data_IF_311411443114
#
_entry.id   IF_311411443114
#
_cell.length_a   1.000
_cell.length_b   1.000
_cell.length_c   1.000
_cell.angle_alpha   90.00
_cell.angle_beta   90.00
_cell.angle_gamma   90.00
#
_symmetry.space_group_name_H-M   'P 1'
#
loop_
_entity.id
_entity.type
_entity.pdbx_description
1 polymer ?
#
# COMPACT_ATOMS: atom_id res chain seq x y z
N UNK A 1 8.93 9.63 16.55
CA UNK A 1 9.70 9.75 17.94
C UNK A 1 9.01 10.23 19.10
N UNK A 2 8.89 11.68 19.00
CA UNK A 2 8.75 13.33 19.93
C UNK A 2 7.16 12.74 20.61
N UNK A 3 6.38 13.00 19.65
CA UNK A 3 4.81 12.57 19.63
C UNK A 3 4.53 11.17 20.86
N UNK A 4 4.81 10.00 20.18
CA UNK A 4 4.82 9.27 20.71
C UNK A 4 5.15 8.75 22.45
N UNK A 5 6.55 9.85 22.87
CA UNK A 5 6.97 9.86 24.14
C UNK A 5 6.30 10.61 25.03
N UNK A 6 5.84 11.85 24.50
CA UNK A 6 5.12 12.76 24.80
C UNK A 6 3.53 12.62 25.26
N UNK A 7 3.12 11.22 23.97
CA UNK A 7 1.68 10.55 24.80
C UNK A 7 1.53 9.29 26.13
N UNK A 8 2.97 9.25 25.87
CA UNK A 8 3.56 7.61 26.75
C UNK A 8 3.13 8.53 28.20
N UNK A 9 4.38 9.78 28.10
CA UNK A 9 4.20 10.79 29.60
C UNK A 9 2.94 10.88 30.03
N UNK A 10 2.26 11.27 28.99
CA UNK A 10 0.82 11.73 29.80
C UNK A 10 -0.09 10.94 30.22
N UNK A 11 -0.06 9.54 29.35
CA UNK A 11 -0.75 8.59 29.74
C UNK A 11 -0.13 8.02 31.20
N UNK A 12 1.08 7.81 31.60
CA UNK A 12 1.70 7.57 33.06
C UNK A 12 1.43 8.93 33.84
N UNK A 13 1.34 9.71 33.94
CA UNK A 13 0.97 11.09 34.56
C UNK A 13 -0.41 10.68 34.91
N UNK A 14 -1.52 10.45 33.98
CA UNK A 14 -2.77 9.76 34.57
C UNK A 14 -3.18 8.64 35.23
N UNK A 15 -2.31 7.45 35.62
CA UNK A 15 -2.35 6.67 36.66
C UNK A 15 -3.57 6.01 36.15
N UNK A 16 -3.78 4.95 35.54
CA UNK A 16 -4.83 3.86 35.36
C UNK A 16 -4.37 2.99 35.12
N UNK A 17 -3.74 2.36 36.36
CA UNK A 17 -3.36 0.75 37.18
C UNK A 17 -4.17 0.07 37.02
N UNK A 18 -4.87 -0.65 35.96
CA UNK A 18 -6.28 -1.78 36.51
C UNK A 18 -5.71 -3.08 36.50
N UNK A 19 -4.22 -3.81 35.83
CA UNK A 19 -4.51 -4.45 35.84
C UNK A 19 -2.28 -4.30 36.41
N UNK A 20 -2.34 -5.34 37.58
CA UNK A 20 -1.25 -5.30 38.03
C UNK A 20 -0.27 -6.20 37.28
N UNK A 21 1.30 -5.72 37.10
CA UNK A 21 1.96 -6.94 36.21
C UNK A 21 2.53 -8.33 36.73
N UNK A 22 1.95 -8.93 35.72
CA UNK A 22 2.21 -10.32 36.49
C UNK A 22 0.81 -11.36 36.74
N UNK A 23 -0.34 -10.07 36.96
CA UNK A 23 -1.53 -11.16 37.16
C UNK A 23 -2.24 -11.92 36.01
N UNK A 24 -2.31 -11.29 35.12
CA UNK A 24 -3.00 -11.96 33.69
C UNK A 24 -2.21 -11.45 32.81
N UNK A 25 -2.39 -12.89 31.49
CA UNK A 25 -1.93 -13.39 30.08
C UNK A 25 -2.51 -13.80 29.52
N UNK A 26 -2.73 -12.77 28.13
CA UNK A 26 -3.58 -13.58 27.05
C UNK A 26 -2.24 -14.21 25.90
N UNK A 27 -2.93 -14.71 25.33
CA UNK A 27 -2.58 -15.73 24.36
C UNK A 27 -3.36 -14.52 22.84
N UNK A 28 -2.23 -15.16 21.78
CA UNK A 28 -2.49 -14.80 20.32
C UNK A 28 -3.20 -15.61 19.68
N UNK A 29 -4.55 -16.26 20.02
CA UNK A 29 -5.38 -17.16 19.64
C UNK A 29 -6.80 -16.00 19.90
N UNK A 30 -7.16 -15.25 20.31
CA UNK A 30 -8.31 -14.49 21.21
C UNK A 30 -8.29 -13.45 20.09
N UNK A 31 -7.75 -12.92 19.10
CA UNK A 31 -8.00 -11.55 18.30
C UNK A 31 -7.82 -12.86 16.41
N UNK A 32 -8.81 -11.83 15.93
CA UNK A 32 -9.09 -12.13 14.38
C UNK A 32 -7.89 -11.73 14.11
N UNK A 33 -7.17 -10.39 14.24
CA UNK A 33 -6.40 -9.65 13.51
C UNK A 33 -5.06 -9.97 13.71
N UNK A 34 -4.45 -10.37 12.66
CA UNK A 34 -3.27 -10.79 12.73
C UNK A 34 -1.64 -9.85 13.20
N UNK A 35 -2.01 -9.02 12.98
CA UNK A 35 -1.01 -7.67 13.30
C UNK A 35 -0.77 -7.56 14.95
N UNK A 36 -1.95 -7.53 15.58
CA UNK A 36 -2.25 -7.36 16.82
C UNK A 36 -1.71 -8.81 17.97
N UNK A 37 -1.84 -9.87 17.03
CA UNK A 37 -1.52 -11.32 17.22
C UNK A 37 0.12 -11.95 17.03
N UNK A 38 0.41 -10.88 16.20
CA UNK A 38 1.82 -10.58 15.62
C UNK A 38 2.67 -10.06 16.72
N UNK A 39 2.03 -8.73 17.29
CA UNK A 39 2.42 -7.86 18.39
C UNK A 39 2.36 -8.79 19.75
N UNK A 40 1.54 -9.80 20.28
CA UNK A 40 1.47 -10.70 20.95
C UNK A 40 2.56 -11.62 21.05
N UNK A 41 2.79 -12.67 19.94
CA UNK A 41 4.06 -13.19 19.50
C UNK A 41 5.22 -12.78 19.38
N UNK A 42 5.56 -11.13 19.38
CA UNK A 42 6.53 -10.65 19.44
C UNK A 42 6.89 -9.90 20.67
N UNK A 43 6.30 -9.77 21.60
CA UNK A 43 6.72 -9.23 22.75
C UNK A 43 6.44 -10.14 23.99
N UNK A 44 5.89 -11.11 23.63
CA UNK A 44 4.85 -12.51 24.42
C UNK A 44 6.45 -13.28 24.70
N UNK A 45 6.20 -14.15 25.66
CA UNK A 45 6.71 -15.41 26.06
C UNK A 45 5.91 -16.87 26.16
N UNK A 46 6.27 -18.03 26.26
CA UNK A 46 6.07 -18.99 26.42
C UNK A 46 5.30 -19.54 27.99
N UNK A 47 4.00 -18.87 27.82
CA UNK A 47 3.12 -19.07 29.46
C UNK A 47 1.95 -19.74 28.98
N UNK A 48 1.30 -19.82 30.38
CA UNK A 48 -0.34 -20.44 29.80
C UNK A 48 -1.27 -19.01 29.83
N UNK A 49 -2.36 -19.23 29.14
CA UNK A 49 -3.51 -17.95 28.92
C UNK A 49 -4.51 -18.00 29.90
N UNK A 50 -4.34 -16.69 30.77
CA UNK A 50 -5.50 -16.81 32.02
C UNK A 50 -6.97 -16.58 31.50
N UNK A 51 -7.06 -16.48 30.43
CA UNK A 51 -8.48 -16.74 29.53
C UNK A 51 -9.03 -17.69 29.17
N UNK A 52 -7.84 -18.84 28.22
CA UNK A 52 -7.94 -20.01 27.53
C UNK A 52 -7.44 -21.31 28.72
N UNK A 53 -6.59 -20.65 28.85
CA UNK A 53 -5.89 -22.30 30.02
C UNK A 53 -4.88 -22.87 29.15
N UNK A 54 -4.67 -22.23 27.98
CA UNK A 54 -4.14 -22.90 26.51
C UNK A 54 -2.36 -22.26 26.78
N UNK A 55 -1.38 -23.73 26.87
CA UNK A 55 0.43 -23.79 27.19
C UNK A 55 0.60 -22.65 25.43
N UNK A 56 0.58 -21.07 25.52
CA UNK A 56 1.05 -20.38 23.89
C UNK A 56 2.46 -19.94 24.22
N UNK A 57 2.40 -18.96 23.19
CA UNK A 57 2.95 -17.31 23.22
C UNK A 57 2.03 -16.39 24.04
N UNK A 58 2.07 -16.43 25.43
CA UNK A 58 1.31 -15.50 25.93
C UNK A 58 1.92 -13.72 26.20
N UNK A 59 1.57 -12.86 26.19
CA UNK A 59 1.74 -11.53 26.60
C UNK A 59 1.15 -10.90 28.00
N UNK A 60 1.77 -10.24 29.14
CA UNK A 60 0.91 -9.51 30.40
C UNK A 60 -0.23 -8.99 29.49
N UNK A 61 -1.21 -9.17 30.44
CA UNK A 61 -2.52 -8.21 29.65
C UNK A 61 -2.17 -7.25 30.36
N UNK A 62 -1.33 -6.17 31.04
CA UNK A 62 -1.42 -4.98 30.87
C UNK A 62 0.29 -4.20 30.31
N UNK A 63 1.03 -4.89 29.45
CA UNK A 63 1.68 -4.80 28.48
C UNK A 63 0.81 -4.53 27.44
N UNK A 64 -0.16 -5.81 26.63
CA UNK A 64 -1.15 -5.56 26.13
C UNK A 64 -2.32 -4.35 26.09
N UNK A 65 -2.85 -3.84 27.33
CA UNK A 65 -3.32 -3.28 27.39
C UNK A 65 -3.13 -1.59 26.93
N UNK A 66 -1.73 -1.35 27.31
CA UNK A 66 -0.71 -0.28 26.82
C UNK A 66 -0.71 0.01 25.73
N UNK A 67 -0.52 -1.11 25.20
CA UNK A 67 -0.36 -1.12 23.32
C UNK A 67 -1.73 -0.45 22.79
N UNK A 68 -3.00 -1.62 23.23
CA UNK A 68 -4.24 -0.90 22.81
C UNK A 68 -4.69 0.36 22.93
N UNK A 69 -4.25 1.16 24.45
CA UNK A 69 -4.49 2.30 24.31
C UNK A 69 -3.81 3.26 23.80
N UNK A 70 -2.31 2.84 23.46
CA UNK A 70 -1.77 4.22 23.03
C UNK A 70 -2.03 3.98 21.32
N UNK A 71 -2.48 2.74 20.93
CA UNK A 71 -2.91 2.84 19.56
C UNK A 71 -4.14 3.72 18.87
N UNK A 72 -4.95 3.16 20.22
CA UNK A 72 -6.55 3.75 19.75
C UNK A 72 -6.04 5.24 20.17
N UNK A 73 -5.16 6.03 21.12
CA UNK A 73 -5.45 7.72 21.03
C UNK A 73 -4.15 8.53 20.42
N UNK A 74 -3.62 7.33 19.45
CA UNK A 74 -3.11 8.29 18.21
C UNK A 74 -4.16 8.66 17.28
N UNK A 75 -5.08 7.57 16.88
CA UNK A 75 -6.29 7.84 15.79
C UNK A 75 -7.44 8.19 16.29
N UNK A 76 -8.26 7.91 17.92
CA UNK A 76 -9.42 8.19 17.76
C UNK A 76 -8.60 8.88 18.75
N UNK A 77 -10.52 9.92 19.81
CA UNK A 77 -10.35 10.29 21.02
C UNK A 77 -12.16 10.32 21.51
N UNK A 78 -12.55 10.60 22.23
CA UNK A 78 -13.44 11.06 22.66
C UNK A 78 -13.87 12.27 22.04
N UNK A 79 -15.40 12.04 21.28
CA UNK A 79 -16.12 13.09 21.04
C UNK A 79 -15.83 15.20 21.50
N UNK A 80 -16.07 14.62 23.13
CA UNK A 80 -16.03 15.85 23.67
C UNK A 80 -14.50 16.13 23.90
N UNK A 81 -13.49 15.78 23.72
CA UNK A 81 -12.00 15.65 23.76
C UNK A 81 -11.69 16.66 22.14
N UNK A 82 -12.51 15.97 21.18
CA UNK A 82 -11.77 17.22 19.35
C UNK A 82 -12.03 18.48 19.59
N UNK A 83 -13.09 19.25 20.73
CA UNK A 83 -13.51 20.95 20.13
C UNK A 83 -14.11 21.06 19.45
N UNK A 84 -15.23 19.79 18.80
CA UNK A 84 -16.17 19.99 18.16
C UNK A 84 -17.49 21.41 18.09
N UNK A 85 -17.82 21.80 17.21
CA UNK A 85 -18.55 22.80 17.11
C UNK A 85 -19.90 21.89 17.39
N UNK A 86 -20.51 22.85 18.30
CA UNK A 86 -22.08 22.56 18.50
C UNK A 86 -22.78 21.92 17.44
N UNK A 87 -23.90 21.45 17.21
CA UNK A 87 -24.76 20.75 16.12
C UNK A 87 -25.64 22.18 16.73
N UNK A 88 -26.35 22.65 17.73
CA UNK A 88 -27.42 23.78 17.62
C UNK A 88 -26.34 25.35 16.73
N UNK A 89 -25.50 25.18 17.12
CA UNK A 89 -24.91 26.21 16.02
C UNK A 89 -25.13 26.06 14.50
N UNK A 90 -25.03 24.74 14.13
CA UNK A 90 -25.45 24.73 12.71
C UNK A 90 -27.13 24.69 11.96
N UNK A 91 -27.70 23.87 13.10
CA UNK A 91 -29.01 23.43 12.82
C UNK A 91 -29.94 23.73 13.50
N UNK A 92 -31.02 24.15 12.77
CA UNK A 92 -32.08 24.58 13.19
C UNK A 92 -33.51 23.65 14.01
N UNK A 93 -33.22 22.48 13.45
CA UNK A 93 -34.10 21.27 13.54
C UNK A 93 -33.62 20.19 13.27
N UNK A 94 -33.88 18.85 13.74
CA UNK A 94 -33.61 17.47 13.89
C UNK A 94 -33.71 17.21 12.44
N UNK A 95 -34.48 17.59 11.61
CA UNK A 95 -34.20 16.74 10.06
C UNK A 95 -33.65 17.92 8.92
N UNK A 96 -33.36 19.10 9.56
CA UNK A 96 -32.19 19.99 8.49
C UNK A 96 -30.70 18.87 8.20
N UNK A 97 -30.84 19.08 6.93
CA UNK A 97 -29.62 18.13 6.28
C UNK A 97 -28.33 19.37 5.75
N UNK A 98 -27.31 20.06 6.21
CA UNK A 98 -26.34 20.56 5.85
C UNK A 98 -25.58 19.81 5.40
N UNK A 99 -25.05 20.69 3.89
CA UNK A 99 -24.31 19.33 3.04
C UNK A 99 -22.64 19.37 3.70
N UNK A 100 -22.20 18.20 3.96
CA UNK A 100 -21.14 17.75 4.05
C UNK A 100 -20.90 17.92 6.03
N UNK A 101 -21.81 18.03 6.58
CA UNK A 101 -22.02 18.12 7.94
C UNK A 101 -23.51 17.67 8.49
N UNK A 102 -23.13 16.37 9.43
CA UNK A 102 -23.92 15.73 9.94
C UNK A 102 -23.98 15.93 11.80
N UNK A 103 -24.75 15.73 12.43
CA UNK A 103 -24.95 15.77 14.03
C UNK A 103 -24.28 14.08 14.30
N UNK A 104 -23.78 14.31 15.70
CA UNK A 104 -22.98 13.29 16.39
C UNK A 104 -23.19 13.85 17.60
N UNK A 105 -24.14 12.93 18.69
CA UNK A 105 -24.58 13.40 19.42
C UNK A 105 -25.53 15.22 19.63
N UNK A 106 -24.77 15.83 20.57
CA UNK A 106 -24.34 17.19 20.32
C UNK A 106 -24.01 18.13 19.54
N UNK A 107 -22.93 17.45 18.68
CA UNK A 107 -21.98 17.76 17.67
C UNK A 107 -22.10 17.91 16.22
N UNK A 108 -21.98 18.86 15.81
CA UNK A 108 -21.56 18.71 14.15
C UNK A 108 -20.17 18.59 13.74
N UNK A 109 -20.48 17.32 12.85
CA UNK A 109 -18.73 16.80 12.59
C UNK A 109 -19.48 16.36 11.14
N UNK A 110 -18.00 16.57 10.25
CA UNK A 110 -18.13 15.99 8.96
C UNK A 110 -19.14 14.74 8.44
N UNK A 111 -19.45 14.89 7.21
CA UNK A 111 -20.56 13.93 6.99
C UNK A 111 -20.11 13.15 6.48
N UNK A 112 -19.03 12.44 5.96
CA UNK A 112 -18.23 11.13 6.48
C UNK A 112 -17.12 10.65 7.70
N UNK A 113 -17.06 10.92 8.57
CA UNK A 113 -17.02 11.38 9.72
C UNK A 113 -17.46 9.74 10.32
N UNK A 114 -16.83 8.55 10.80
CA UNK A 114 -17.16 7.75 10.92
C UNK A 114 -16.78 7.68 12.70
N UNK A 115 -17.77 7.30 13.46
CA UNK A 115 -18.47 7.54 14.87
C UNK A 115 -18.69 6.45 15.24
N UNK A 116 -18.34 5.76 16.32
CA UNK A 116 -18.46 5.00 17.63
C UNK A 116 -19.46 5.78 18.42
N UNK A 117 -20.72 5.13 18.80
CA UNK A 117 -21.93 5.71 19.43
C UNK A 117 -21.89 5.18 21.14
N UNK A 118 -20.69 4.40 21.38
CA UNK A 118 -19.81 4.05 22.66
C UNK A 118 -18.91 3.13 22.11
N UNK A 119 -18.05 2.49 23.43
CA UNK A 119 -16.84 1.74 23.29
C UNK A 119 -16.77 -0.06 22.81
N UNK A 120 -18.22 -0.09 23.10
CA UNK A 120 -18.36 -1.33 22.13
C UNK A 120 -18.22 -1.72 20.74
N UNK A 121 -18.80 -0.36 20.14
CA UNK A 121 -19.28 -0.83 18.53
C UNK A 121 -17.68 -0.21 17.75
N UNK A 122 -17.15 0.88 18.66
CA UNK A 122 -15.04 0.97 18.46
C UNK A 122 -14.76 -0.37 18.78
N UNK A 123 -15.12 -1.29 19.52
CA UNK A 123 -14.49 -2.73 20.39
C UNK A 123 -14.53 -3.39 18.74
N UNK A 124 -15.80 -3.27 18.31
CA UNK A 124 -15.79 -4.53 17.55
C UNK A 124 -15.49 -3.85 16.15
N UNK A 125 -15.45 -2.59 15.59
CA UNK A 125 -15.07 -2.20 14.51
C UNK A 125 -13.32 -2.55 14.23
N UNK A 126 -12.68 -2.27 15.45
CA UNK A 126 -10.98 -2.46 15.69
C UNK A 126 -10.57 -4.17 15.61
N UNK A 127 -11.81 -4.48 16.10
CA UNK A 127 -11.14 -6.24 16.15
C UNK A 127 -10.62 -6.77 17.55
N UNK A 128 -11.36 -6.39 18.69
CA UNK A 128 -11.16 -6.32 19.80
C UNK A 128 -11.70 -7.47 20.79
N UNK A 129 -12.99 -7.46 19.92
CA UNK A 129 -14.02 -8.11 20.25
C UNK A 129 -13.58 -9.51 19.91
N UNK A 130 -13.78 -10.24 21.29
CA UNK A 130 -13.32 -12.06 21.26
C UNK A 130 -14.11 -13.03 21.35
N UNK A 131 -13.50 -13.87 21.08
CA UNK A 131 -14.65 -15.24 21.36
C UNK A 131 -14.55 -15.58 23.17
N UNK A 132 -13.94 -14.68 23.81
CA UNK A 132 -14.14 -14.77 25.56
C UNK A 132 -14.23 -13.52 26.05
N UNK A 133 -15.87 -13.45 26.71
CA UNK A 133 -16.24 -12.72 27.68
C UNK A 133 -15.43 -11.59 28.59
N UNK A 134 -14.72 -12.73 29.21
CA UNK A 134 -14.15 -12.01 30.95
C UNK A 134 -12.49 -11.44 29.85
N UNK A 135 -11.58 -11.56 28.54
CA UNK A 135 -11.53 -10.56 27.77
C UNK A 135 -11.97 -9.31 27.88
N UNK A 136 -13.24 -9.79 26.88
CA UNK A 136 -13.76 -8.71 26.51
C UNK A 136 -14.25 -7.78 27.76
N UNK A 137 -14.80 -8.15 28.52
CA UNK A 137 -14.57 -7.37 30.03
C UNK A 137 -13.61 -6.17 30.62
N UNK A 138 -12.74 -7.03 30.65
CA UNK A 138 -11.00 -6.60 30.88
C UNK A 138 -10.40 -5.52 29.60
N UNK A 139 -10.60 -5.30 28.74
CA UNK A 139 -10.29 -4.74 27.54
C UNK A 139 -11.28 -3.69 27.31
N UNK A 140 -12.97 -3.71 27.47
CA UNK A 140 -13.89 -2.26 28.03
C UNK A 140 -13.47 -1.91 28.96
N UNK A 141 -13.04 -1.97 30.18
CA UNK A 141 -12.59 -1.57 31.47
C UNK A 141 -11.40 -0.70 31.59
N UNK A 142 -10.54 -0.72 29.74
CA UNK A 142 -9.48 0.00 29.39
C UNK A 142 -9.71 1.33 29.17
N UNK A 143 -11.60 1.57 28.88
CA UNK A 143 -11.82 3.21 28.48
C UNK A 143 -12.87 3.38 29.32
N UNK A 144 -13.41 4.50 29.69
CA UNK A 144 -14.55 4.80 29.34
C UNK A 144 -15.57 4.95 28.59
N UNK A 145 -16.98 4.47 28.93
CA UNK A 145 -17.80 4.12 27.97
C UNK A 145 -18.56 5.38 27.23
N UNK A 146 -17.51 5.81 26.24
CA UNK A 146 -18.10 7.56 25.55
C UNK A 146 -17.86 7.18 24.24
N UNK A 147 -18.59 8.11 23.37
CA UNK A 147 -18.78 8.31 22.22
C UNK A 147 -17.01 8.20 21.36
N UNK A 148 -16.82 7.88 20.27
CA UNK A 148 -15.59 7.94 19.85
C UNK A 148 -15.56 8.16 18.44
N UNK A 149 -14.49 8.97 17.93
CA UNK A 149 -14.40 9.64 16.75
C UNK A 149 -12.82 9.92 16.50
N UNK A 150 -12.78 9.48 15.15
CA UNK A 150 -11.22 9.68 14.46
C UNK A 150 -10.85 11.42 15.28
N UNK A 151 -9.73 11.51 15.52
CA UNK A 151 -9.27 12.49 15.83
C UNK A 151 -8.59 13.23 14.80
N UNK A 152 -9.04 14.85 15.34
CA UNK A 152 -8.95 15.42 13.95
C UNK A 152 -10.04 15.60 12.83
N UNK A 153 -11.11 15.39 12.99
CA UNK A 153 -12.60 14.60 12.19
C UNK A 153 -12.06 15.52 11.16
N UNK A 154 -12.20 17.18 10.97
CA UNK A 154 -12.40 17.46 9.64
C UNK A 154 -11.14 17.28 8.95
N UNK A 155 -10.19 16.74 9.53
CA UNK A 155 -8.87 16.85 8.82
C UNK A 155 -9.01 14.82 8.44
N UNK A 156 -7.98 15.14 6.70
CA UNK A 156 -8.42 13.28 6.35
C UNK A 156 -7.17 12.39 6.98
N UNK A 157 -7.38 11.32 6.85
CA UNK A 157 -6.43 10.89 7.03
C UNK A 157 -4.95 10.72 6.38
N UNK A 158 -3.86 10.41 6.56
CA UNK A 158 -2.94 10.94 6.14
C UNK A 158 -2.83 9.99 4.79
N UNK A 159 -2.99 8.76 4.59
CA UNK A 159 -2.85 8.09 3.48
C UNK A 159 -4.73 8.75 2.20
N UNK A 160 -5.21 9.38 2.95
CA UNK A 160 -5.91 9.70 1.82
C UNK A 160 -5.63 11.06 1.35
N UNK A 161 -4.99 11.69 2.20
CA UNK A 161 -4.23 12.92 1.80
C UNK A 161 -3.30 12.65 0.56
N UNK A 162 -2.69 11.84 0.78
CA UNK A 162 -1.59 10.95 -0.67
C UNK A 162 -2.28 10.57 -1.46
N UNK A 163 -3.28 10.43 -1.58
CA UNK A 163 -4.06 9.68 -2.61
C UNK A 163 -4.85 10.66 -3.67
N UNK A 164 -5.32 12.07 -2.47
CA UNK A 164 -6.01 12.89 -3.23
C UNK A 164 -4.45 14.03 -3.58
N UNK A 165 -3.48 13.78 -3.39
CA UNK A 165 -2.31 14.41 -3.97
C UNK A 165 -1.35 13.73 -5.19
N UNK A 166 -1.63 12.01 -5.12
CA UNK A 166 -1.53 11.54 -5.97
C UNK A 166 -2.41 12.14 -7.51
N UNK A 167 -3.53 11.83 -6.69
CA UNK A 167 -4.84 12.37 -7.90
C UNK A 167 -4.82 13.40 -8.77
N UNK A 168 -4.43 14.61 -7.71
CA UNK A 168 -3.74 16.15 -8.46
C UNK A 168 -2.83 15.88 -8.88
N UNK A 169 -1.93 15.13 -8.82
CA UNK A 169 -0.50 14.89 -9.40
C UNK A 169 -0.93 14.64 -10.80
N UNK A 170 -1.38 12.86 -11.03
CA UNK A 170 -1.66 12.30 -12.00
C UNK A 170 -2.47 13.35 -13.63
N UNK A 171 -3.66 14.33 -12.92
CA UNK A 171 -4.68 15.37 -13.61
C UNK A 171 -3.84 15.97 -14.03
N UNK A 172 -2.46 16.75 -13.12
CA UNK A 172 -1.76 17.92 -13.93
C UNK A 172 -0.79 17.42 -14.94
N UNK A 173 -0.66 16.09 -14.65
CA UNK A 173 0.34 15.83 -16.25
C UNK A 173 0.04 15.23 -16.85
N UNK A 174 -1.14 14.93 -16.67
CA UNK A 174 -2.23 14.09 -17.83
C UNK A 174 -2.78 15.60 -18.42
N UNK A 175 -2.88 16.67 -18.14
CA UNK A 175 -3.66 17.70 -18.87
C UNK A 175 -3.04 19.09 -19.02
N UNK A 176 -1.88 19.55 -18.18
CA UNK A 176 -1.29 20.77 -17.77
C UNK A 176 0.08 20.84 -17.92
N UNK A 177 1.19 20.21 -16.92
CA UNK A 177 2.47 20.26 -16.53
C UNK A 177 3.05 19.35 -16.97
N UNK A 178 3.19 18.40 -18.09
CA UNK A 178 4.12 17.45 -18.11
C UNK A 178 5.50 16.96 -17.93
N UNK A 179 6.17 18.45 -18.01
CA UNK A 179 7.85 18.33 -17.95
C UNK A 179 8.52 18.96 -17.28
N UNK A 180 7.54 19.96 -16.86
CA UNK A 180 8.25 21.43 -16.24
C UNK A 180 7.75 21.06 -14.48
N UNK A 181 7.09 20.03 -14.61
CA UNK A 181 6.73 19.90 -12.92
C UNK A 181 7.61 19.90 -11.69
N UNK A 182 8.92 19.25 -12.22
CA UNK A 182 9.74 19.40 -10.99
C UNK A 182 10.89 20.37 -11.11
N UNK A 183 10.58 21.32 -11.93
CA UNK A 183 10.65 22.99 -11.36
C UNK A 183 9.87 23.91 -11.00
N UNK A 184 8.71 23.01 -10.18
CA UNK A 184 7.51 24.15 -9.81
C UNK A 184 8.59 24.48 -8.13
N UNK A 185 8.17 25.75 -7.46
CA UNK A 185 8.71 26.10 -6.75
C UNK A 185 8.41 25.32 -5.24
N UNK A 186 8.66 25.11 -4.75
CA UNK A 186 8.27 24.08 -3.25
C UNK A 186 7.27 25.00 -2.74
N UNK A 187 6.00 25.49 -3.08
CA UNK A 187 4.78 26.45 -1.88
C UNK A 187 5.17 25.55 -0.25
N UNK A 188 5.24 26.38 0.48
CA UNK A 188 5.40 25.87 2.03
C UNK A 188 4.18 24.87 2.00
N UNK A 189 4.20 23.71 2.63
CA UNK A 189 3.17 22.79 2.91
C UNK A 189 3.15 22.38 1.48
N UNK A 190 3.41 22.39 0.45
CA UNK A 190 2.93 21.67 -0.80
C UNK A 190 3.80 20.85 -1.13
N UNK A 191 3.61 19.19 -0.20
CA UNK A 191 4.88 18.12 -0.36
C UNK A 191 4.81 17.47 -1.94
N UNK A 192 6.15 17.09 -2.33
CA UNK A 192 5.91 16.41 -3.67
C UNK A 192 5.60 15.22 -3.81
N UNK A 193 4.78 14.66 -4.15
CA UNK A 193 4.22 13.36 -4.16
C UNK A 193 5.27 12.33 -4.33
N UNK A 194 6.14 12.61 -5.44
CA UNK A 194 6.84 11.49 -6.00
C UNK A 194 8.34 11.39 -4.25
N UNK A 195 8.49 12.54 -4.02
CA UNK A 195 9.15 12.75 -2.64
C UNK A 195 8.99 11.95 -1.81
N UNK A 196 7.54 11.77 -1.73
CA UNK A 196 6.45 11.43 -0.29
C UNK A 196 6.83 9.76 -0.67
N UNK A 197 6.10 9.15 -2.20
CA UNK A 197 6.26 7.97 -2.39
C UNK A 197 7.84 7.47 -2.33
N UNK A 198 8.72 7.87 -2.46
CA UNK A 198 9.89 8.05 -2.40
C UNK A 198 10.16 7.27 -0.27
N UNK A 199 9.58 8.18 0.32
CA UNK A 199 10.18 8.35 2.04
C UNK A 199 8.92 6.63 2.01
N UNK A 200 7.72 6.79 1.42
CA UNK A 200 7.11 5.39 1.97
C UNK A 200 7.52 4.19 1.39
N UNK A 201 8.32 4.49 0.48
CA UNK A 201 8.83 3.00 -0.35
C UNK A 201 10.46 2.79 0.68
N UNK A 202 10.87 3.60 1.45
CA UNK A 202 12.00 3.67 2.03
C UNK A 202 11.87 3.37 3.56
N UNK A 203 10.58 3.13 3.95
CA UNK A 203 10.45 3.03 5.20
C UNK A 203 9.32 2.14 5.21
N UNK A 204 8.86 1.20 4.37
CA UNK A 204 7.92 0.25 4.33
C UNK A 204 8.70 -1.16 4.13
N UNK A 205 8.70 -1.93 4.66
CA UNK A 205 9.54 -3.28 4.97
C UNK A 205 8.80 -4.56 3.75
N UNK A 206 9.89 -5.10 3.06
CA UNK A 206 9.25 -6.06 2.54
C UNK A 206 8.90 -5.14 0.79
N UNK A 207 8.82 -3.61 0.44
CA UNK A 207 8.62 -3.42 -0.39
C UNK A 207 9.94 -3.35 -1.50
N UNK A 208 10.95 -2.81 -1.43
CA UNK A 208 12.51 -3.44 -1.81
C UNK A 208 12.47 -4.84 -2.02
N UNK A 209 12.49 -5.53 -3.16
CA UNK A 209 12.74 -6.91 -3.10
C UNK A 209 13.79 -7.30 -3.99
N UNK A 210 14.66 -8.50 -3.72
CA UNK A 210 15.59 -9.15 -4.57
C UNK A 210 14.97 -10.09 -4.90
N UNK A 211 15.18 -9.94 -6.74
CA UNK A 211 14.87 -11.51 -7.19
C UNK A 211 16.22 -11.61 -7.88
N UNK A 212 16.53 -13.19 -7.16
CA UNK A 212 17.18 -13.93 -7.26
C UNK A 212 18.10 -14.59 -8.93
N UNK A 213 19.14 -14.50 -8.70
CA UNK A 213 19.63 -15.65 -9.75
C UNK A 213 19.50 -16.23 -10.39
N UNK A 214 18.85 -16.76 -11.38
CA UNK A 214 18.17 -17.92 -12.16
C UNK A 214 16.72 -17.92 -11.86
N UNK A 215 15.89 -17.10 -11.36
CA UNK A 215 14.28 -16.73 -11.52
C UNK A 215 14.20 -16.61 -12.92
N UNK A 216 13.05 -17.40 -13.24
CA UNK A 216 12.12 -17.42 -14.76
C UNK A 216 11.78 -16.32 -15.01
N UNK A 217 11.96 -15.30 -16.40
CA UNK A 217 10.99 -14.22 -16.52
C UNK A 217 10.16 -14.85 -18.03
N UNK A 218 9.27 -14.72 -18.47
CA UNK A 218 8.33 -14.62 -19.88
C UNK A 218 8.21 -13.43 -20.25
N UNK A 219 9.01 -13.34 -21.74
CA UNK A 219 8.02 -12.42 -22.28
C UNK A 219 7.47 -12.57 -23.73
N UNK A 220 6.63 -12.43 -23.79
CA UNK A 220 5.90 -12.65 -25.17
C UNK A 220 5.85 -11.24 -26.69
N UNK A 221 5.77 -11.66 -27.32
CA UNK A 221 5.95 -10.93 -28.59
C UNK A 221 4.50 -11.24 -30.12
N UNK A 222 4.05 -10.67 -30.04
CA UNK A 222 3.04 -10.98 -31.44
C UNK A 222 4.03 -11.06 -32.66
N UNK A 223 3.96 -11.44 -33.62
CA UNK A 223 4.52 -11.33 -34.90
C UNK A 223 3.25 -11.75 -36.08
N UNK A 224 3.39 -10.55 -37.15
CA UNK A 224 2.46 -10.85 -38.33
C UNK A 224 2.90 -11.94 -39.29
N UNK A 225 4.14 -12.42 -38.89
CA UNK A 225 4.75 -13.57 -39.84
C UNK A 225 5.55 -14.89 -39.18
N UNK A 226 5.55 -15.99 -39.57
CA UNK A 226 5.72 -17.52 -39.03
C UNK A 226 7.49 -16.89 -38.29
N UNK A 227 7.96 -17.46 -37.34
CA UNK A 227 9.38 -16.77 -36.93
C UNK A 227 10.50 -18.11 -37.77
N UNK A 228 11.33 -17.01 -38.47
CA UNK A 228 11.95 -17.55 -38.98
C UNK A 228 13.51 -17.70 -38.03
N UNK A 229 14.61 -18.27 -38.76
CA UNK A 229 16.15 -19.05 -37.94
C UNK A 229 16.70 -17.77 -37.68
N UNK A 230 16.46 -16.44 -38.13
CA UNK A 230 17.15 -15.51 -37.30
C UNK A 230 16.90 -14.50 -36.16
N UNK A 231 15.55 -14.91 -35.84
CA UNK A 231 14.86 -14.07 -34.41
C UNK A 231 15.75 -15.04 -33.39
N UNK A 232 15.97 -14.20 -32.34
CA UNK A 232 16.88 -14.39 -31.43
C UNK A 232 16.66 -13.67 -30.19
N UNK A 233 17.63 -13.40 -29.48
CA UNK A 233 17.67 -12.68 -28.40
C UNK A 233 16.97 -11.10 -28.19
N UNK A 234 17.61 -10.39 -29.18
CA UNK A 234 17.38 -9.25 -30.02
C UNK A 234 16.23 -8.75 -30.30
N UNK A 235 15.80 -9.79 -30.69
CA UNK A 235 14.26 -9.45 -30.93
C UNK A 235 13.01 -10.13 -30.25
N UNK A 236 13.32 -10.36 -29.22
CA UNK A 236 12.37 -10.91 -28.09
C UNK A 236 12.09 -10.43 -26.55
N UNK A 237 13.07 -9.84 -26.43
CA UNK A 237 13.86 -9.05 -25.41
C UNK A 237 13.25 -7.78 -25.53
N UNK A 238 13.82 -6.31 -24.70
CA UNK A 238 13.06 -5.25 -25.10
C UNK A 238 13.16 -4.92 -26.41
N UNK A 239 12.27 -3.51 -27.02
CA UNK A 239 12.29 -3.09 -28.47
C UNK A 239 13.41 -2.29 -28.19
N UNK A 240 14.16 -2.20 -29.48
CA UNK A 240 14.73 -1.13 -29.33
C UNK A 240 14.36 0.41 -29.20
N UNK A 241 14.96 1.44 -28.94
CA UNK A 241 14.60 2.64 -28.88
C UNK A 241 13.90 3.16 -29.80
N UNK A 242 14.27 3.06 -30.84
CA UNK A 242 13.29 3.62 -32.01
C UNK A 242 12.36 2.97 -32.75
N UNK A 243 11.99 1.99 -31.89
CA UNK A 243 10.72 1.20 -32.11
C UNK A 243 9.97 0.42 -30.98
N UNK A 244 10.40 1.03 -29.81
CA UNK A 244 9.98 1.24 -28.48
C UNK A 244 8.40 2.13 -28.52
N UNK A 245 7.66 1.18 -28.47
CA UNK A 245 6.18 1.45 -28.35
C UNK A 245 5.38 2.36 -27.04
N UNK A 246 4.34 2.99 -26.76
CA UNK A 246 4.15 3.25 -25.18
C UNK A 246 3.72 2.37 -24.63
N UNK A 247 3.97 2.13 -23.73
CA UNK A 247 3.54 1.49 -22.48
C UNK A 247 2.96 1.89 -21.12
N UNK A 248 2.75 1.35 -20.69
CA UNK A 248 2.02 1.70 -19.25
C UNK A 248 3.05 2.15 -18.29
N UNK A 249 4.71 1.70 -18.29
CA UNK A 249 5.17 1.99 -17.61
C UNK A 249 6.47 2.66 -18.09
N UNK A 250 6.28 2.98 -19.64
CA UNK A 250 7.27 3.24 -20.24
C UNK A 250 6.88 4.23 -21.44
N UNK A 251 6.90 5.08 -21.89
CA UNK A 251 6.89 6.48 -22.97
C UNK A 251 7.81 5.91 -23.80
N UNK A 252 6.76 5.99 -25.28
CA UNK A 252 7.34 5.81 -26.66
C UNK A 252 9.25 6.20 -26.98
N UNK A 253 9.77 5.92 -27.12
CA UNK A 253 11.08 5.60 -27.64
C UNK A 253 11.87 5.11 -26.01
N UNK A 254 11.38 5.04 -24.92
CA UNK A 254 11.63 4.63 -23.73
C UNK A 254 11.73 2.91 -23.78
N UNK A 255 13.33 2.28 -24.11
CA UNK A 255 12.90 1.42 -24.14
C UNK A 255 13.46 0.43 -22.81
N UNK A 256 12.61 -0.45 -21.87
CA UNK A 256 12.49 -1.21 -20.71
C UNK A 256 12.22 -2.41 -21.08
N UNK A 257 12.77 -3.71 -20.14
CA UNK A 257 12.28 -5.13 -20.66
C UNK A 257 10.72 -4.68 -19.50
N UNK A 258 9.74 -5.84 -20.48
CA UNK A 258 8.91 -6.07 -19.79
C UNK A 258 8.44 -7.44 -19.32
N UNK A 259 8.35 -7.89 -18.61
CA UNK A 259 8.39 -9.66 -18.31
C UNK A 259 7.28 -10.11 -17.54
N UNK A 260 6.41 -10.85 -17.15
CA UNK A 260 5.93 -11.94 -16.46
C UNK A 260 6.65 -13.35 -15.40
N UNK A 261 5.82 -13.49 -13.99
CA UNK A 261 6.84 -14.82 -13.61
C UNK A 261 5.88 -16.23 -14.29
N UNK A 262 5.01 -15.85 -14.60
CA UNK A 262 4.47 -17.03 -15.23
C UNK A 262 4.11 -16.90 -16.54
N UNK A 263 4.13 -18.05 -17.58
CA UNK A 263 4.05 -18.03 -18.98
C UNK A 263 2.41 -17.29 -19.80
N UNK A 264 1.51 -17.88 -18.64
CA UNK A 264 -0.01 -17.70 -19.19
C UNK A 264 -0.20 -16.40 -19.06
N UNK A 265 0.40 -15.58 -17.35
CA UNK A 265 0.56 -13.74 -17.93
C UNK A 265 1.04 -13.42 -18.78
N UNK A 266 2.53 -13.76 -19.28
CA UNK A 266 2.83 -12.71 -20.24
C UNK A 266 1.98 -13.05 -21.60
N UNK A 267 1.43 -14.16 -22.09
CA UNK A 267 0.64 -14.40 -23.14
C UNK A 267 -0.85 -13.16 -22.89
N UNK A 268 -1.10 -13.35 -21.73
CA UNK A 268 -2.42 -12.19 -21.59
C UNK A 268 -2.14 -11.11 -21.97
N UNK A 269 -0.98 -10.23 -21.37
CA UNK A 269 -0.53 -9.02 -21.19
C UNK A 269 -0.64 -8.75 -23.06
N UNK A 270 0.11 -9.63 -23.81
CA UNK A 270 0.36 -9.20 -25.07
C UNK A 270 -0.75 -9.58 -26.08
N UNK A 271 -1.61 -10.09 -26.20
CA UNK A 271 -2.48 -10.25 -26.84
C UNK A 271 -3.56 -9.13 -27.05
N UNK A 272 -3.61 -8.13 -27.86
CA UNK A 272 -4.12 -6.58 -28.28
C UNK A 272 -5.06 -7.00 -29.16
N UNK A 273 -5.40 -7.86 -29.64
CA UNK A 273 -6.55 -8.27 -30.77
C UNK A 273 -6.87 -9.84 -30.83
N UNK A 274 -7.67 -10.50 -31.18
CA UNK A 274 -8.02 -12.12 -31.80
C UNK A 274 -7.30 -12.60 -33.46
N UNK A 275 -6.38 -11.25 -34.08
CA UNK A 275 -6.38 -11.58 -34.80
C UNK A 275 -5.09 -11.88 -35.28
N UNK A 276 -4.01 -11.79 -33.89
CA UNK A 276 -2.60 -11.86 -33.51
C UNK A 276 -2.32 -12.98 -34.33
N UNK A 277 -1.17 -13.48 -35.43
CA UNK A 277 -1.10 -14.67 -36.18
C UNK A 277 -0.45 -15.74 -35.66
N UNK A 278 0.24 -15.28 -34.48
CA UNK A 278 2.08 -15.62 -34.28
C UNK A 278 2.28 -15.35 -32.88
N UNK A 279 1.77 -15.75 -31.53
CA UNK A 279 3.12 -15.33 -30.42
C UNK A 279 4.08 -16.43 -30.37
N UNK A 280 5.27 -15.56 -29.98
CA UNK A 280 6.38 -15.94 -29.60
C UNK A 280 6.69 -15.70 -28.02
N UNK A 281 6.88 -16.98 -27.54
CA UNK A 281 7.50 -16.55 -26.03
C UNK A 281 8.95 -16.85 -25.66
N UNK A 282 9.13 -15.72 -25.42
CA UNK A 282 10.93 -16.49 -24.36
C UNK A 282 10.56 -16.67 -23.13
N UNK A 283 11.41 -17.62 -22.62
CA UNK A 283 11.96 -17.82 -21.58
C UNK A 283 13.29 -17.40 -21.00
N UNK A 284 13.29 -16.57 -20.31
CA UNK A 284 14.19 -15.88 -19.80
C UNK A 284 14.63 -16.23 -18.78
N UNK A 285 16.01 -16.27 -18.35
CA UNK A 285 16.29 -16.85 -16.69
C UNK A 285 17.72 -15.22 -16.17
N UNK A 286 17.29 -14.83 -15.09
CA UNK A 286 18.16 -13.87 -14.16
C UNK A 286 19.56 -14.19 -14.41
N UNK A 287 20.90 -13.59 -14.75
CA UNK A 287 22.03 -13.62 -14.58
C UNK A 287 22.88 -13.26 -13.51
N UNK A 288 21.98 -11.88 -13.08
CA UNK A 288 22.57 -11.74 -11.94
C UNK A 288 21.51 -10.96 -10.78
N UNK A 289 21.67 -10.48 -9.66
CA UNK A 289 20.69 -10.08 -8.60
C UNK A 289 20.20 -8.89 -8.88
N UNK A 290 18.54 -8.62 -9.14
CA UNK A 290 18.16 -7.27 -9.47
C UNK A 290 17.09 -7.14 -8.58
N UNK A 291 17.41 -5.57 -8.08
CA UNK A 291 16.50 -5.24 -6.81
C UNK A 291 15.37 -4.55 -7.40
N UNK A 292 14.46 -4.40 -7.01
CA UNK A 292 13.04 -3.98 -7.59
C UNK A 292 12.12 -2.87 -6.49
N UNK A 293 11.23 -2.42 -6.76
CA UNK A 293 10.08 -2.27 -5.98
C UNK A 293 9.21 -2.98 -6.34
N UNK A 294 8.61 -3.95 -5.07
CA UNK A 294 7.69 -5.10 -5.61
C UNK A 294 6.48 -4.43 -4.93
N UNK A 295 5.43 -4.44 -5.87
CA UNK A 295 4.03 -3.32 -5.06
C UNK A 295 3.24 -4.59 -5.20
N UNK A 296 3.84 -5.72 -5.50
CA UNK A 296 2.74 -7.10 -5.75
C UNK A 296 2.59 -8.05 -4.05
N UNK A 297 2.98 -7.67 -3.19
CA UNK A 297 3.89 -8.79 -2.27
C UNK A 297 3.08 -7.42 -0.83
N UNK A 298 2.52 -6.44 -1.53
CA UNK A 298 1.71 -5.38 -0.50
C UNK A 298 0.72 -6.29 0.76
N UNK A 299 0.15 -5.97 1.91
CA UNK A 299 -0.32 -6.99 2.65
C UNK A 299 -2.04 -6.67 2.18
N UNK A 300 -2.72 -7.70 1.84
CA UNK A 300 -4.04 -8.05 1.57
C UNK A 300 -5.21 -6.81 2.46
N UNK A 301 -4.51 -7.38 3.41
CA UNK A 301 -5.89 -6.73 5.14
C UNK A 301 -5.04 -5.76 5.49
N UNK A 302 -5.36 -4.49 6.24
CA UNK A 302 -3.90 -3.41 7.13
C UNK A 302 -5.29 -2.93 7.97
N UNK A 303 -4.85 -2.67 9.22
CA UNK A 303 -5.43 -2.11 10.10
C UNK A 303 -4.50 -1.58 11.06
N UNK A 304 -5.37 -0.25 12.56
CA UNK A 304 -4.07 0.68 13.07
C UNK A 304 -3.45 -0.51 13.41
N UNK A 305 -3.45 -1.49 14.36
CA UNK A 305 -2.57 -2.65 14.83
C UNK A 305 -1.02 -3.06 14.06
N UNK A 306 -1.11 -2.54 12.23
CA UNK A 306 0.08 -2.66 11.77
C UNK A 306 1.09 -1.41 11.88
N UNK A 307 2.17 -1.81 11.86
CA UNK A 307 2.98 -1.06 12.09
C UNK A 307 3.24 0.38 10.66
N UNK A 308 2.94 1.25 10.43
CA UNK A 308 2.87 1.86 9.56
C UNK A 308 1.67 1.66 8.31
N UNK A 309 0.68 1.28 9.02
CA UNK A 309 -0.90 1.18 8.19
C UNK A 309 -0.67 1.74 7.15
N UNK A 310 -1.03 3.14 7.36
CA UNK A 310 -1.09 4.02 6.41
C UNK A 310 -0.46 4.39 5.01
N UNK A 311 0.74 4.27 5.44
CA UNK A 311 2.01 3.89 3.96
C UNK A 311 1.40 2.53 2.91
N UNK A 312 1.07 1.42 4.23
CA UNK A 312 0.82 0.52 2.86
C UNK A 312 -0.85 0.36 2.44
N UNK A 313 -1.64 1.40 3.36
CA UNK A 313 -2.77 1.82 2.84
C UNK A 313 -2.98 2.18 1.39
N UNK A 314 -1.89 3.48 1.50
CA UNK A 314 -1.59 4.35 0.51
C UNK A 314 -0.98 3.39 -0.60
N UNK A 315 0.42 3.40 -0.28
CA UNK A 315 0.86 2.34 -1.55
C UNK A 315 -0.27 1.01 -2.18
N UNK A 316 -1.15 0.39 -1.43
CA UNK A 316 -2.40 0.11 -1.81
C UNK A 316 -3.13 0.21 -3.16
N UNK A 317 -3.41 1.95 -2.64
CA UNK A 317 -4.53 2.42 -3.11
C UNK A 317 -3.50 2.84 -4.78
N UNK A 318 -2.51 3.41 -4.55
CA UNK A 318 -1.38 4.21 -5.24
C UNK A 318 -1.16 3.05 -6.61
N UNK A 319 -0.90 1.46 -6.26
CA UNK A 319 -0.82 0.43 -7.26
C UNK A 319 -2.48 -0.12 -7.70
N UNK A 320 -3.23 0.42 -6.99
CA UNK A 320 -4.87 -0.04 -7.82
C UNK A 320 -4.46 1.02 -9.19
N UNK A 321 -4.23 1.97 -8.52
CA UNK A 321 -4.44 3.13 -9.14
C UNK A 321 -3.51 2.82 -10.84
N UNK A 322 -2.07 2.81 -10.64
CA UNK A 322 -1.26 2.97 -11.79
C UNK A 322 -1.50 1.43 -12.48
N UNK A 323 -2.03 0.44 -11.73
CA UNK A 323 -2.44 -0.85 -12.68
C UNK A 323 -3.98 -1.28 -13.35
N UNK A 324 -4.82 -0.02 -12.75
CA UNK A 324 -6.07 -0.08 -13.54
C UNK A 324 -6.44 -0.28 -15.09
N UNK A 325 -7.42 -1.29 -15.43
CA UNK A 325 -7.72 -1.42 -16.82
C UNK A 325 -7.90 0.22 -17.59
N UNK A 326 -7.41 0.20 -18.81
CA UNK A 326 -8.11 1.51 -19.76
C UNK A 326 -9.72 1.26 -19.89
N UNK A 327 -10.15 2.44 -19.87
CA UNK A 327 -11.47 2.62 -20.21
C UNK A 327 -11.22 2.46 -21.69
N UNK A 328 -12.41 2.22 -22.37
CA UNK A 328 -12.60 1.61 -23.64
C UNK A 328 -12.45 2.75 -25.14
N UNK A 329 -12.58 4.13 -24.50
CA UNK A 329 -12.24 5.80 -25.43
C UNK A 329 -10.91 6.16 -24.08
N UNK A 330 -10.47 5.66 -23.82
CA UNK A 330 -8.97 6.35 -23.11
C UNK A 330 -7.61 6.17 -23.78
N UNK A 331 -7.00 7.47 -24.04
CA UNK A 331 -6.30 7.62 -24.75
C UNK A 331 -4.62 6.99 -23.65
N UNK A 332 -4.21 5.95 -24.22
CA UNK A 332 -2.96 5.73 -23.63
C UNK A 332 -1.66 6.37 -23.55
N UNK A 333 -1.45 7.30 -24.12
CA UNK A 333 -1.00 8.35 -24.68
C UNK A 333 -0.95 9.68 -23.48
N UNK A 334 -1.94 9.25 -22.97
CA UNK A 334 -2.66 10.17 -21.83
C UNK A 334 -2.76 9.84 -20.15
N UNK A 335 -3.45 8.12 -20.31
CA UNK A 335 -3.64 7.28 -19.11
C UNK A 335 -2.26 7.24 -18.26
N UNK A 336 -1.31 6.73 -19.63
CA UNK A 336 -0.15 6.37 -19.11
C UNK A 336 1.16 7.18 -18.49
N UNK A 337 0.74 8.22 -18.78
CA UNK A 337 1.71 9.41 -18.02
C UNK A 337 2.22 9.37 -16.99
N UNK A 338 1.22 9.63 -15.66
CA UNK A 338 1.50 9.45 -14.51
C UNK A 338 2.22 8.02 -14.02
N UNK A 339 2.01 6.94 -14.35
CA UNK A 339 3.03 5.79 -13.75
C UNK A 339 4.22 5.93 -14.47
N UNK A 340 4.28 6.23 -15.77
CA UNK A 340 5.58 6.58 -16.61
C UNK A 340 6.48 7.53 -15.89
N UNK A 341 5.46 8.75 -15.26
CA UNK A 341 7.08 9.04 -14.92
C UNK A 341 7.47 8.87 -13.37
N UNK A 342 6.27 8.48 -12.55
CA UNK A 342 6.42 7.54 -11.66
C UNK A 342 7.69 6.45 -11.74
N UNK A 343 7.67 5.66 -13.08
CA UNK A 343 8.01 4.65 -12.96
C UNK A 343 10.05 5.27 -14.03
N UNK A 344 9.90 6.34 -14.27
CA UNK A 344 11.05 7.27 -15.13
C UNK A 344 11.99 7.99 -13.22
N UNK A 345 11.15 8.59 -11.89
CA UNK A 345 11.34 8.76 -10.98
C UNK A 345 12.06 7.73 -10.38
N UNK A 346 11.66 6.74 -10.09
CA UNK A 346 12.29 5.56 -9.66
C UNK A 346 13.67 5.30 -10.40
N UNK A 347 13.75 5.33 -11.70
CA UNK A 347 14.89 4.71 -12.38
C UNK A 347 16.27 5.80 -11.67
N UNK A 348 16.16 6.80 -12.08
CA UNK A 348 16.69 8.09 -11.69
C UNK A 348 16.98 8.93 -11.13
N UNK A 349 16.04 9.10 -9.77
CA UNK A 349 15.64 10.02 -8.75
C UNK A 349 15.81 8.96 -7.90
N UNK A 350 15.43 7.84 -7.89
CA UNK A 350 15.33 7.17 -6.75
C UNK A 350 16.44 6.19 -6.04
N UNK A 351 17.13 6.34 -4.89
CA UNK A 351 18.12 5.54 -4.22
C UNK A 351 17.41 5.20 -3.21
N UNK A 352 17.98 3.77 -2.21
CA UNK A 352 17.68 3.59 -1.04
C UNK A 352 18.79 4.22 -0.21
N UNK A 353 18.41 3.43 1.70
CA UNK A 353 19.03 4.16 1.90
C UNK A 353 20.83 3.85 2.14
N UNK A 354 21.45 3.29 1.46
CA UNK A 354 22.64 2.91 1.07
C UNK A 354 23.16 3.99 -0.20
N UNK A 355 22.05 4.26 -1.05
CA UNK A 355 22.29 5.06 -2.29
C UNK A 355 22.66 4.69 -3.56
N UNK A 356 21.97 3.15 -3.18
CA UNK A 356 21.72 2.41 -4.56
C UNK A 356 20.26 2.10 -5.38
N UNK A 357 20.41 2.32 -6.41
CA UNK A 357 19.52 2.72 -7.54
C UNK A 357 18.84 1.45 -7.72
N UNK A 358 17.66 1.47 -7.39
CA UNK A 358 16.76 0.22 -8.44
C UNK A 358 16.79 -0.24 -9.88
N UNK A 359 17.16 -1.11 -10.03
CA UNK A 359 16.69 -2.38 -11.21
C UNK A 359 15.28 -2.26 -12.08
N UNK A 360 14.32 -1.93 -11.47
CA UNK A 360 12.74 -1.92 -11.56
C UNK A 360 11.56 -2.01 -10.70
N UNK A 361 10.87 -2.53 -11.17
CA UNK A 361 9.51 -2.35 -10.74
C UNK A 361 8.66 -3.26 -10.86
N UNK A 362 8.11 -4.39 -9.53
CA UNK A 362 6.91 -5.30 -9.75
C UNK A 362 5.65 -4.35 -9.37
N UNK A 363 4.97 -4.83 -10.57
CA UNK A 363 3.10 -4.79 -10.12
C UNK A 363 2.30 -5.83 -11.05
N UNK A 364 0.86 -5.78 -10.00
CA UNK A 364 -0.08 -6.55 -10.43
C UNK A 364 -0.23 -6.53 -11.87
N UNK A 365 -0.56 -7.09 -12.97
CA UNK A 365 -1.39 -7.37 -14.03
C UNK A 365 -2.62 -6.88 -13.84
N UNK A 366 -3.16 -5.69 -15.27
CA UNK A 366 -4.37 -5.83 -15.23
C UNK A 366 -5.14 -6.76 -15.57
N UNK A 367 -4.78 -7.74 -16.21
CA UNK A 367 -6.04 -8.75 -16.80
C UNK A 367 -5.49 -10.32 -16.11
N UNK A 368 -4.23 -10.87 -15.63
CA UNK A 368 -4.47 -12.35 -14.89
C UNK A 368 -4.51 -11.52 -13.25
N UNK A 369 -4.01 -10.14 -12.95
CA UNK A 369 -3.99 -10.02 -11.30
C UNK A 369 -2.31 -10.82 -10.76
N UNK A 370 -1.81 -11.50 -11.65
CA UNK A 370 -0.39 -12.32 -11.09
C UNK A 370 0.44 -10.85 -11.12
N UNK A 371 2.07 -11.23 -10.83
CA UNK A 371 3.01 -10.37 -10.49
C UNK A 371 3.51 -10.06 -12.12
N UNK A 372 3.72 -8.82 -13.05
CA UNK A 372 4.68 -8.37 -13.75
C UNK A 372 5.68 -7.88 -13.42
N UNK A 373 6.90 -7.81 -14.14
CA UNK A 373 7.99 -6.59 -13.87
C UNK A 373 8.69 -5.85 -14.74
N UNK A 374 9.23 -4.86 -14.84
CA UNK A 374 9.59 -3.74 -15.42
C UNK A 374 10.80 -3.66 -14.99
N UNK A 375 12.05 -4.01 -15.81
CA UNK A 375 13.29 -3.98 -15.68
C UNK A 375 13.78 -2.69 -16.59
N UNK A 376 14.94 -1.88 -15.83
CA UNK A 376 14.95 -0.42 -16.27
C UNK A 376 16.15 -0.40 -17.39
N UNK A 377 16.43 -1.47 -17.94
CA UNK A 377 17.08 -2.52 -19.10
C UNK A 377 16.63 -2.25 -20.24
N UNK A 378 17.29 -1.39 -21.43
CA UNK A 378 16.99 -1.34 -22.63
C UNK A 378 17.53 -2.60 -23.62
N UNK A 379 17.12 -2.92 -25.08
CA UNK A 379 17.58 -3.92 -25.72
C UNK A 379 18.78 -4.34 -25.59
N UNK A 380 19.78 -3.12 -25.79
CA UNK A 380 20.93 -3.47 -25.21
C UNK A 380 21.80 -4.56 -24.30
N UNK A 381 21.77 -4.08 -23.17
CA UNK A 381 22.10 -4.13 -21.57
C UNK A 381 20.98 -4.98 -21.26
N UNK A 382 19.92 -5.46 -21.70
CA UNK A 382 19.10 -7.15 -21.16
C UNK A 382 20.30 -7.80 -20.92
N UNK A 383 21.06 -7.68 -22.34
CA UNK A 383 21.75 -9.31 -22.30
C UNK A 383 23.06 -9.69 -20.96
N UNK A 384 23.22 -8.56 -20.02
CA UNK A 384 23.74 -8.39 -18.76
C UNK A 384 23.21 -8.34 -17.52
N UNK A 385 21.61 -8.81 -18.45
CA UNK A 385 20.84 -8.86 -16.88
C UNK A 385 19.68 -10.43 -17.50
N UNK A 386 19.60 -10.76 -17.90
CA UNK A 386 18.43 -12.14 -18.39
C UNK A 386 19.55 -12.55 -19.72
N UNK A 387 19.70 -14.18 -19.42
CA UNK A 387 19.79 -15.05 -20.65
C UNK A 387 18.27 -15.73 -21.50
N UNK A 388 18.44 -15.76 -22.46
CA UNK A 388 17.16 -16.26 -23.23
C UNK A 388 17.77 -17.57 -23.25
N UNK A 389 16.53 -18.93 -22.33
CA UNK A 389 17.03 -19.97 -22.66
C UNK A 389 15.91 -20.94 -23.36
N UNK A 390 14.61 -20.42 -23.58
CA UNK A 390 13.87 -21.09 -24.58
C UNK A 390 13.17 -19.97 -25.72
N UNK A 391 12.75 -20.49 -26.33
CA UNK A 391 11.95 -20.08 -27.22
C UNK A 391 10.67 -21.19 -27.88
N UNK A 392 9.82 -20.67 -28.08
CA UNK A 392 8.31 -21.37 -28.07
C UNK A 392 7.61 -20.55 -28.69
N UNK A 393 6.18 -20.87 -29.77
CA UNK A 393 5.78 -20.49 -30.27
C UNK A 393 3.64 -21.04 -30.03
N UNK A 394 3.17 -20.21 -29.85
CA UNK A 394 1.95 -20.57 -29.56
C UNK A 394 1.25 -19.64 -31.05
N UNK A 395 -0.07 -20.68 -31.77
CA UNK A 395 -0.87 -20.28 -32.97
C UNK A 395 -2.12 -20.30 -33.04
#
# INVERSE_FOLDING_TARGET
MGRIKALMMEMEEHGYDFFEKGEKYVCSHHFEDKYLNGYIKKHGETGVCSYCGHKETVIDMRDLADHIRMTISVYFNDVDSECLPLASSYFDDEEEQIPGIKRAGCFAVPENAEIYEDTSEMMEDLGLHTDCDSLNDDIDHLFEDNMWIKKNPFELWWNEEMELLWKRFAEMVKHSRRFTFLAMPKVSGSENILEELNEVILHTDGVLHQIPIGTTLYRTRSLDKALDNSFGFKDITSAPNASAGQCRMSPAGVSMFYGAFDKETAISESIKSADEKVLVIGEFKTIREITVVDLTTLPTDVSIWMDKWEGFAFLKSFHKDITQPLLKDAKEAIEYVPSQIFTEYLRWMFTDKQGRHVDGLMYKSCKSKKANVVLFCNNEKSRDWVKLENLSVEK
#
